data_IF_630629583962
#
_entry.id   IF_630629583962
#
_cell.length_a   1.000
_cell.length_b   1.000
_cell.length_c   1.000
_cell.angle_alpha   90.00
_cell.angle_beta   90.00
_cell.angle_gamma   90.00
#
_symmetry.space_group_name_H-M   'P 1'
#
loop_
_entity.id
_entity.type
_entity.pdbx_description
1 polymer ?
#
# COMPACT_ATOMS: atom_id res chain seq x y z
N UNK A 1 10.56 26.62 6.06
CA UNK A 1 11.09 25.49 7.63
C UNK A 1 12.37 25.44 7.28
N UNK A 2 13.27 25.19 7.63
CA UNK A 2 14.93 24.78 7.99
C UNK A 2 14.93 23.45 8.05
N UNK A 3 15.69 22.85 7.90
CA UNK A 3 16.06 21.38 8.24
C UNK A 3 15.89 21.14 9.45
N UNK A 4 16.82 21.62 10.34
CA UNK A 4 16.62 21.86 11.50
C UNK A 4 15.55 21.88 12.63
N UNK A 5 14.49 22.62 12.17
CA UNK A 5 12.89 22.55 12.54
C UNK A 5 12.41 21.62 12.14
N UNK A 6 12.69 20.95 10.88
CA UNK A 6 11.45 19.71 10.30
C UNK A 6 11.99 18.87 11.12
N UNK A 7 13.07 18.18 11.59
CA UNK A 7 14.34 17.54 12.43
C UNK A 7 13.36 17.24 13.73
N UNK A 8 13.28 18.57 14.42
CA UNK A 8 12.51 18.81 15.27
C UNK A 8 11.46 18.43 15.87
N UNK A 9 10.14 18.82 14.46
CA UNK A 9 8.85 18.32 14.37
C UNK A 9 8.57 17.14 14.33
N UNK A 10 9.55 16.04 13.61
CA UNK A 10 9.45 14.55 13.65
C UNK A 10 9.52 14.08 14.84
N UNK A 11 10.37 14.40 15.77
CA UNK A 11 10.38 13.54 17.14
C UNK A 11 9.77 13.89 18.11
N UNK A 12 8.36 15.21 17.44
CA UNK A 12 7.23 15.24 18.76
C UNK A 12 6.57 14.60 18.70
N UNK A 13 5.43 14.61 19.37
CA UNK A 13 4.52 13.67 19.54
C UNK A 13 2.79 14.25 19.45
N UNK A 14 2.68 13.83 18.12
CA UNK A 14 1.19 14.45 17.48
C UNK A 14 1.50 15.92 17.20
N UNK A 15 2.57 16.33 16.07
CA UNK A 15 2.75 17.69 15.80
C UNK A 15 2.04 18.03 15.38
N UNK A 16 0.95 19.32 15.00
CA UNK A 16 0.24 20.04 14.23
C UNK A 16 0.76 19.97 13.22
N UNK A 17 1.72 20.35 12.80
CA UNK A 17 2.64 20.92 11.49
C UNK A 17 3.53 20.14 10.78
N UNK A 18 2.91 18.63 11.32
CA UNK A 18 4.19 17.61 10.52
C UNK A 18 4.11 17.62 8.90
N UNK A 19 3.01 18.03 8.71
CA UNK A 19 2.89 17.83 6.59
C UNK A 19 3.74 19.19 6.42
N UNK A 20 4.05 19.86 7.42
CA UNK A 20 4.83 21.40 6.55
C UNK A 20 6.29 20.94 6.47
N UNK A 21 6.70 19.56 7.44
CA UNK A 21 7.89 19.10 6.71
C UNK A 21 8.25 18.47 5.45
N UNK A 22 7.20 18.68 4.87
CA UNK A 22 7.52 17.63 3.44
C UNK A 22 8.18 18.48 2.34
N UNK A 23 7.86 19.80 2.69
CA UNK A 23 8.32 20.62 1.44
C UNK A 23 10.25 20.90 1.20
N UNK A 24 10.68 21.17 3.00
CA UNK A 24 11.99 20.89 3.74
C UNK A 24 12.59 19.53 2.58
N UNK A 25 11.71 18.68 3.23
CA UNK A 25 12.50 17.15 2.72
C UNK A 25 12.79 17.32 0.97
N UNK A 26 11.76 17.36 0.43
CA UNK A 26 11.88 17.26 -0.83
C UNK A 26 12.99 18.01 -1.72
N UNK A 27 13.36 19.09 -0.86
CA UNK A 27 14.45 19.86 -1.87
C UNK A 27 15.74 19.30 -0.52
N UNK A 28 15.93 18.47 0.08
CA UNK A 28 17.30 18.54 0.84
C UNK A 28 17.58 16.78 1.38
N UNK A 29 17.92 16.57 0.06
CA UNK A 29 18.45 14.73 -0.13
C UNK A 29 18.95 14.11 1.28
N UNK A 30 19.75 15.08 2.32
CA UNK A 30 20.75 14.37 3.54
C UNK A 30 18.97 14.33 4.43
N UNK A 31 17.92 15.64 4.18
CA UNK A 31 16.92 15.11 4.99
C UNK A 31 15.89 14.01 5.15
N UNK A 32 15.74 13.56 3.08
CA UNK A 32 15.43 12.92 2.56
C UNK A 32 16.29 11.37 3.24
N UNK A 33 17.07 10.92 3.31
CA UNK A 33 17.90 10.14 3.33
C UNK A 33 17.65 9.89 4.86
N UNK A 34 17.47 10.80 6.13
CA UNK A 34 16.88 10.47 7.61
C UNK A 34 16.04 10.25 7.75
N UNK A 35 14.69 10.79 6.70
CA UNK A 35 13.07 10.10 6.91
C UNK A 35 12.87 8.70 5.98
N UNK A 36 13.68 8.23 5.35
CA UNK A 36 13.90 7.12 4.93
C UNK A 36 14.54 6.16 6.10
N UNK A 37 15.15 6.42 6.61
CA UNK A 37 15.50 5.77 7.91
C UNK A 37 15.03 5.75 8.96
N UNK A 38 14.31 6.80 9.49
CA UNK A 38 13.23 7.28 10.40
C UNK A 38 12.18 6.38 10.03
N UNK A 39 11.98 6.22 9.20
CA UNK A 39 10.57 5.46 8.80
C UNK A 39 10.70 3.54 9.10
N UNK A 40 12.12 3.29 9.77
CA UNK A 40 12.42 2.04 10.12
C UNK A 40 13.16 2.25 11.67
N UNK A 41 13.24 3.19 12.39
CA UNK A 41 13.71 3.42 13.94
C UNK A 41 12.75 2.91 14.66
N UNK A 42 13.65 2.64 15.72
CA UNK A 42 12.73 1.50 17.06
C UNK A 42 12.24 2.37 17.65
N UNK A 43 12.46 3.68 18.27
CA UNK A 43 11.45 4.59 18.52
C UNK A 43 10.62 4.80 17.43
N UNK A 44 9.21 4.59 18.14
CA UNK A 44 8.04 4.42 17.60
C UNK A 44 7.13 5.73 17.26
N UNK A 45 7.48 6.69 18.45
CA UNK A 45 6.65 8.26 17.60
C UNK A 45 7.45 8.83 16.41
N UNK A 46 9.00 8.59 17.12
CA UNK A 46 10.08 9.02 15.23
C UNK A 46 9.06 8.15 14.13
N UNK A 47 9.52 7.28 13.80
CA UNK A 47 9.24 6.46 13.08
C UNK A 47 7.63 6.61 12.60
N UNK A 48 6.84 6.53 13.37
CA UNK A 48 5.16 6.54 13.25
C UNK A 48 5.35 7.73 12.41
N UNK A 49 5.72 8.90 12.96
CA UNK A 49 6.07 10.61 11.82
C UNK A 49 6.53 10.36 10.56
N UNK A 50 7.73 9.88 10.91
CA UNK A 50 8.54 9.44 9.48
C UNK A 50 7.59 9.11 8.45
N UNK A 51 7.03 8.06 8.89
CA UNK A 51 6.32 6.89 7.87
C UNK A 51 5.01 8.11 7.16
N UNK A 52 4.17 8.58 8.27
CA UNK A 52 3.23 9.39 7.53
C UNK A 52 4.21 10.40 6.52
N UNK A 53 4.61 11.53 6.95
CA UNK A 53 5.71 12.38 6.12
C UNK A 53 6.08 11.83 4.99
N UNK A 54 6.84 10.35 4.95
CA UNK A 54 7.07 9.71 3.85
C UNK A 54 6.04 9.77 2.54
N UNK A 55 4.96 9.07 2.47
CA UNK A 55 4.04 8.56 2.14
C UNK A 55 3.41 9.58 1.20
N UNK A 56 3.07 10.70 2.36
CA UNK A 56 3.05 12.07 1.53
C UNK A 56 4.12 13.10 0.70
N UNK A 57 4.93 12.70 0.98
CA UNK A 57 6.33 13.11 0.12
C UNK A 57 6.18 12.43 -1.05
N UNK A 58 6.18 10.72 -1.05
CA UNK A 58 6.21 10.08 -1.78
C UNK A 58 5.00 10.05 -3.28
N UNK A 59 3.81 10.52 -2.20
CA UNK A 59 2.62 10.37 -3.44
C UNK A 59 3.00 11.89 -4.08
N UNK A 60 3.64 13.18 -3.71
CA UNK A 60 3.74 14.41 -4.57
C UNK A 60 4.95 13.98 -5.73
N UNK A 61 6.36 13.46 -5.19
CA UNK A 61 7.47 13.07 -5.72
C UNK A 61 7.94 11.76 -5.98
N UNK A 62 7.80 10.71 -6.60
CA UNK A 62 8.01 9.54 -6.03
C UNK A 62 9.47 9.31 -6.61
N UNK A 63 10.06 9.90 -7.52
CA UNK A 63 11.37 10.01 -8.20
C UNK A 63 12.39 10.20 -6.96
N UNK A 64 11.87 11.46 -6.50
CA UNK A 64 12.70 12.02 -4.88
C UNK A 64 13.57 10.73 -4.24
N UNK A 65 12.32 9.58 -4.09
CA UNK A 65 12.63 8.60 -3.10
C UNK A 65 13.24 7.26 -4.07
N UNK A 66 13.27 7.23 -5.42
CA UNK A 66 13.75 5.96 -6.11
C UNK A 66 15.22 5.69 -5.69
N UNK A 67 16.20 6.27 -5.61
CA UNK A 67 17.22 6.03 -5.10
C UNK A 67 17.62 4.85 -3.71
N UNK A 68 16.27 5.15 -3.07
CA UNK A 68 16.29 4.58 -1.70
C UNK A 68 15.48 2.83 -1.79
N UNK A 69 15.44 2.71 -3.03
CA UNK A 69 14.57 1.50 -3.63
C UNK A 69 15.08 -0.06 -2.61
N UNK A 70 16.60 -0.29 -2.89
CA UNK A 70 17.10 -1.01 -2.58
C UNK A 70 16.63 -1.44 -0.63
N UNK A 71 16.56 -0.34 0.08
CA UNK A 71 16.14 0.26 1.41
C UNK A 71 14.57 -0.44 1.64
N UNK A 72 13.63 0.08 0.62
CA UNK A 72 12.35 -0.10 0.77
C UNK A 72 12.16 -1.92 0.27
N UNK A 73 12.94 -2.39 -0.65
CA UNK A 73 12.44 -3.66 -0.81
C UNK A 73 13.41 -5.01 0.32
N UNK A 74 14.51 -4.23 0.76
CA UNK A 74 14.75 -5.19 2.24
C UNK A 74 13.73 -5.05 3.19
N UNK A 75 13.08 -3.73 3.23
CA UNK A 75 12.01 -3.56 4.25
C UNK A 75 10.97 -5.16 4.38
N UNK A 76 10.48 -5.13 2.85
CA UNK A 76 9.78 -6.41 2.46
C UNK A 76 9.84 -7.60 3.27
N UNK A 77 11.24 -8.31 3.77
CA UNK A 77 11.81 -9.54 4.08
C UNK A 77 12.51 -9.04 5.66
N UNK A 78 12.07 -8.04 6.00
CA UNK A 78 12.41 -7.56 7.65
C UNK A 78 11.48 -8.21 8.52
N UNK A 79 12.25 -9.13 9.51
CA UNK A 79 11.32 -9.66 10.21
C UNK A 79 10.42 -8.87 11.26
N UNK A 80 10.53 -8.05 11.28
CA UNK A 80 9.49 -6.85 11.87
C UNK A 80 8.27 -6.64 10.62
N UNK A 81 6.47 -6.75 10.87
CA UNK A 81 6.20 -6.52 10.56
C UNK A 81 5.93 -4.92 10.03
N UNK A 82 6.04 -4.18 10.85
CA UNK A 82 5.81 -3.23 10.52
C UNK A 82 6.90 -2.31 9.19
N UNK A 83 7.64 -2.86 9.29
CA UNK A 83 9.09 -2.60 8.37
C UNK A 83 8.45 -3.37 7.37
N UNK A 84 8.20 -4.42 6.88
CA UNK A 84 7.33 -4.82 5.95
C UNK A 84 6.00 -3.89 5.34
N UNK A 85 5.21 -3.46 5.94
CA UNK A 85 4.18 -2.61 5.93
C UNK A 85 4.87 -1.68 5.01
N UNK A 86 5.58 -0.75 5.38
CA UNK A 86 6.71 0.46 4.97
C UNK A 86 7.15 -0.17 4.06
N UNK A 87 7.74 -0.70 3.46
CA UNK A 87 8.38 -1.59 2.14
C UNK A 87 7.80 -1.72 1.29
N UNK A 88 6.45 -2.39 1.53
CA UNK A 88 5.24 -2.56 1.04
C UNK A 88 4.58 -1.80 -0.09
N UNK A 89 4.25 -0.87 1.15
CA UNK A 89 3.77 0.56 0.28
C UNK A 89 4.50 1.30 -0.10
N UNK A 90 6.12 1.71 -0.22
CA UNK A 90 6.69 2.58 -0.76
C UNK A 90 7.10 2.22 -1.65
N UNK A 91 7.59 0.65 -2.50
CA UNK A 91 7.70 -0.02 -3.87
C UNK A 91 6.59 0.24 -4.46
N UNK A 92 5.22 -0.04 -3.82
CA UNK A 92 3.80 0.38 -4.64
C UNK A 92 3.62 1.70 -5.00
N UNK A 93 4.76 2.86 -4.30
CA UNK A 93 4.67 4.50 -4.85
C UNK A 93 5.58 4.36 -5.98
N UNK A 94 6.84 3.76 -5.67
CA UNK A 94 7.70 3.84 -6.74
C UNK A 94 7.31 3.08 -8.25
N UNK A 95 6.39 2.21 -8.19
CA UNK A 95 6.57 1.62 -9.47
C UNK A 95 6.48 2.44 -10.87
N UNK A 96 5.65 3.47 -10.52
CA UNK A 96 5.04 4.55 -11.05
C UNK A 96 6.77 5.27 -12.13
N UNK A 97 7.46 5.21 -11.45
CA UNK A 97 9.00 5.69 -11.28
C UNK A 97 9.96 4.62 -11.54
N UNK A 98 9.84 3.47 -12.07
CA UNK A 98 10.33 2.41 -11.85
C UNK A 98 11.18 2.63 -12.94
N UNK A 99 12.45 2.75 -13.66
CA UNK A 99 12.68 2.83 -14.91
C UNK A 99 13.78 1.89 -15.12
N UNK A 100 14.31 1.49 -14.22
CA UNK A 100 15.00 -0.04 -14.65
C UNK A 100 14.72 -1.43 -14.28
N UNK A 101 13.01 -1.28 -14.27
CA UNK A 101 12.53 -2.54 -14.15
C UNK A 101 12.47 -3.52 -13.20
N UNK A 102 13.03 -2.78 -11.73
CA UNK A 102 13.42 -3.60 -10.47
C UNK A 102 12.27 -4.45 -10.13
N UNK A 103 10.98 -3.79 -10.22
CA UNK A 103 10.05 -4.65 -9.48
C UNK A 103 9.56 -5.61 -10.24
N UNK A 104 10.16 -6.04 -11.45
CA UNK A 104 10.15 -7.50 -12.27
C UNK A 104 10.38 -8.24 -11.33
N UNK A 105 11.91 -8.05 -10.96
CA UNK A 105 12.76 -9.35 -10.11
C UNK A 105 12.00 -9.64 -8.30
N UNK A 106 11.27 -8.68 -8.14
CA UNK A 106 10.83 -8.93 -6.96
C UNK A 106 8.92 -9.07 -7.06
N UNK A 107 8.58 -9.30 -7.88
CA UNK A 107 6.99 -8.86 -8.18
C UNK A 107 6.20 -10.16 -7.66
N UNK A 108 6.93 -11.50 -8.06
CA UNK A 108 5.84 -12.42 -7.29
C UNK A 108 6.54 -12.99 -6.04
N UNK A 109 7.14 -12.45 -5.59
CA UNK A 109 7.51 -12.29 -4.36
C UNK A 109 7.04 -11.11 -3.42
N UNK A 110 6.37 -10.19 -3.69
CA UNK A 110 5.66 -8.70 -3.53
C UNK A 110 4.49 -9.23 -3.13
N UNK A 111 3.96 -10.22 -4.19
CA UNK A 111 2.56 -10.62 -4.34
C UNK A 111 2.11 -11.57 -2.94
N UNK A 112 3.54 -12.36 -2.23
CA UNK A 112 3.19 -13.02 -0.99
C UNK A 112 2.74 -12.11 -0.05
N UNK A 113 3.06 -11.09 0.01
CA UNK A 113 2.41 -10.12 1.28
C UNK A 113 0.89 -9.92 1.44
N UNK A 114 -0.32 -10.68 0.21
CA UNK A 114 -1.49 -10.50 0.59
C UNK A 114 -1.34 -11.97 1.82
N UNK A 115 -0.85 -13.03 1.66
CA UNK A 115 -0.64 -13.92 2.95
C UNK A 115 0.41 -13.54 4.13
N UNK A 116 0.52 -12.66 4.52
CA UNK A 116 1.74 -12.06 5.73
C UNK A 116 1.63 -13.04 6.55
N UNK A 117 2.18 -12.80 7.69
CA UNK A 117 1.79 -13.65 8.84
C UNK A 117 1.04 -12.70 9.81
N UNK A 118 1.35 -11.19 9.87
CA UNK A 118 1.21 -10.49 10.21
C UNK A 118 -0.41 -9.21 9.36
N UNK A 119 -1.52 -9.24 9.96
CA UNK A 119 -2.54 -9.15 8.72
C UNK A 119 -2.32 -7.29 8.42
N UNK A 120 -1.78 -6.61 9.59
CA UNK A 120 -1.38 -5.31 8.92
C UNK A 120 -0.63 -5.05 7.83
N UNK A 121 0.30 -6.09 7.45
CA UNK A 121 1.20 -6.05 6.12
C UNK A 121 0.22 -6.22 5.18
N UNK A 122 -0.89 -7.38 5.18
CA UNK A 122 -1.10 -7.79 3.86
C UNK A 122 -2.47 -6.38 3.96
N UNK A 123 -3.24 -5.79 4.80
CA UNK A 123 -3.98 -4.80 4.83
C UNK A 123 -3.14 -3.31 3.93
N UNK A 124 -2.14 -3.02 4.24
CA UNK A 124 -0.98 -2.40 3.56
C UNK A 124 -0.48 -2.34 1.88
N UNK A 125 -0.46 -3.80 2.25
CA UNK A 125 -0.03 -4.17 1.12
C UNK A 125 -1.25 -4.08 0.10
N UNK A 126 -2.71 -4.37 0.33
CA UNK A 126 -3.97 -4.12 -0.48
C UNK A 126 -4.00 -2.64 -0.44
N UNK A 127 -3.97 -1.98 0.18
CA UNK A 127 -4.42 -0.33 0.40
C UNK A 127 -3.10 -0.10 -1.03
N UNK A 128 -2.44 -0.02 -0.98
CA UNK A 128 -1.74 0.62 -2.41
C UNK A 128 -1.25 -0.19 -3.64
N UNK A 129 -1.43 -1.64 -3.15
CA UNK A 129 -1.83 -2.02 -4.67
C UNK A 129 -2.31 -1.64 -6.20
N UNK A 130 -3.46 -1.37 -5.70
CA UNK A 130 -3.86 -0.28 -7.34
C UNK A 130 -3.16 0.84 -7.62
N UNK A 131 -2.10 1.23 -7.10
CA UNK A 131 -0.98 2.39 -7.80
C UNK A 131 0.25 1.40 -8.52
N UNK A 132 0.31 0.13 -8.28
CA UNK A 132 1.15 -0.75 -9.28
C UNK A 132 0.51 -1.14 -10.02
N UNK A 133 -0.73 -1.50 -10.16
CA UNK A 133 -2.03 -1.94 -11.44
C UNK A 133 -1.95 -0.78 -12.04
N UNK A 134 -1.98 0.52 -11.77
CA UNK A 134 -1.80 1.61 -12.52
C UNK A 134 -0.98 2.00 -13.73
N UNK A 135 0.27 1.78 -12.36
CA UNK A 135 1.66 2.00 -13.28
C UNK A 135 2.29 0.96 -13.98
N UNK A 136 1.88 -0.24 -13.95
CA UNK A 136 2.45 -1.59 -14.83
C UNK A 136 1.35 -1.96 -15.05
N UNK A 137 0.52 -1.59 -16.71
CA UNK A 137 -0.19 -2.72 -17.59
C UNK A 137 0.08 -4.22 -17.33
N UNK A 138 1.50 -4.26 -17.63
CA UNK A 138 2.00 -5.71 -17.79
C UNK A 138 1.24 -6.88 -16.24
N UNK A 139 1.19 -5.81 -14.98
CA UNK A 139 1.13 -6.83 -14.34
C UNK A 139 0.06 -6.97 -13.82
N UNK A 140 -0.68 -6.73 -14.71
CA UNK A 140 -2.55 -6.22 -14.12
C UNK A 140 -3.55 -7.74 -14.33
N UNK A 141 -3.18 -8.47 -14.93
CA UNK A 141 -3.88 -10.18 -14.71
C UNK A 141 -3.41 -10.68 -13.60
N UNK A 142 -2.27 -10.62 -13.11
CA UNK A 142 -1.49 -11.01 -11.83
C UNK A 142 -2.24 -10.33 -10.46
N UNK A 143 -2.01 -8.78 -10.45
CA UNK A 143 -2.40 -8.45 -9.53
C UNK A 143 -4.42 -8.65 -9.30
N UNK A 144 -4.90 -8.61 -10.33
CA UNK A 144 -6.60 -9.26 -10.00
C UNK A 144 -6.42 -10.65 -9.69
N UNK A 145 -5.73 -11.49 -9.99
CA UNK A 145 -5.47 -12.91 -9.69
C UNK A 145 -4.99 -13.13 -8.20
N UNK A 146 -3.76 -12.17 -7.44
CA UNK A 146 -3.86 -12.40 -6.38
C UNK A 146 -5.00 -11.43 -5.76
N UNK A 147 -5.48 -10.73 -5.99
CA UNK A 147 -7.20 -9.79 -5.31
C UNK A 147 -7.90 -10.96 -4.68
N UNK A 148 -8.52 -11.69 -6.06
CA UNK A 148 -9.18 -13.11 -5.76
C UNK A 148 -8.44 -14.39 -5.14
N UNK A 149 -8.08 -14.08 -4.81
CA UNK A 149 -6.71 -15.54 -4.01
C UNK A 149 -7.05 -15.73 -2.65
N UNK A 150 -7.58 -14.89 -2.04
CA UNK A 150 -7.57 -14.38 -0.13
C UNK A 150 -7.84 -15.56 0.37
N UNK A 151 -8.84 -16.12 0.11
CA UNK A 151 -9.60 -17.23 0.26
C UNK A 151 -8.42 -18.61 0.16
N UNK A 152 -7.56 -18.70 -0.39
CA UNK A 152 -6.17 -19.17 -0.46
C UNK A 152 -5.01 -19.23 0.71
N UNK A 153 -5.48 -18.27 1.18
CA UNK A 153 -4.64 -17.43 2.21
C UNK A 153 -4.57 -18.39 3.51
N UNK A 154 -3.53 -18.24 4.60
CA UNK A 154 -3.56 -18.93 5.32
C UNK A 154 -4.30 -18.05 6.87
N UNK A 155 -4.54 -17.12 6.67
CA UNK A 155 -5.24 -15.96 7.63
C UNK A 155 -6.25 -16.55 7.69
N UNK A 156 -6.98 -16.78 9.32
CA UNK A 156 -7.97 -17.10 9.61
C UNK A 156 -9.42 -16.61 9.38
N UNK A 157 -10.46 -16.80 9.68
CA UNK A 157 -11.84 -16.95 8.40
C UNK A 157 -12.09 -15.21 8.94
N UNK A 158 -11.89 -14.43 10.00
CA UNK A 158 -12.75 -13.50 10.54
C UNK A 158 -11.40 -12.43 9.89
N UNK A 159 -9.91 -12.91 9.73
CA UNK A 159 -9.36 -11.82 9.11
C UNK A 159 -9.45 -11.74 7.98
N UNK A 160 -9.78 -12.93 7.16
CA UNK A 160 -10.19 -13.02 5.25
C UNK A 160 -11.20 -12.37 5.14
N UNK A 161 -12.32 -12.38 6.46
CA UNK A 161 -13.88 -11.75 5.94
C UNK A 161 -13.42 -9.66 6.29
N UNK A 162 -12.39 -9.52 7.07
CA UNK A 162 -11.98 -7.93 7.08
C UNK A 162 -11.31 -7.51 5.65
N UNK A 163 -10.48 -8.43 5.31
CA UNK A 163 -9.81 -8.06 4.29
C UNK A 163 -10.25 -7.96 2.60
N UNK A 164 -11.59 -8.85 2.66
CA UNK A 164 -12.31 -8.70 1.45
C UNK A 164 -12.78 -7.75 1.18
N UNK A 165 -13.12 -6.63 2.25
CA UNK A 165 -13.26 -5.26 2.09
C UNK A 165 -12.42 -4.35 2.17
N UNK A 166 -11.12 -4.75 1.99
CA UNK A 166 -10.00 -4.04 1.40
C UNK A 166 -9.85 -4.38 0.13
N UNK A 167 -10.38 -5.49 -0.13
CA UNK A 167 -10.41 -5.96 -1.55
C UNK A 167 -10.97 -5.51 -2.58
N UNK A 168 -12.46 -5.28 -2.14
CA UNK A 168 -13.35 -4.58 -2.80
C UNK A 168 -13.05 -2.71 -2.82
N UNK A 169 -12.54 -2.25 -2.11
CA UNK A 169 -12.35 -1.14 -2.13
C UNK A 169 -11.01 -1.11 -3.05
N UNK A 170 -10.29 -1.99 -3.62
CA UNK A 170 -9.32 -2.44 -4.51
C UNK A 170 -9.94 -1.87 -5.95
N UNK A 171 -10.56 -2.80 -5.79
CA UNK A 171 -11.26 -3.39 -7.29
C UNK A 171 -12.01 -2.20 -7.52
N UNK A 172 -12.78 -1.25 -6.67
CA UNK A 172 -13.45 -0.62 -7.24
C UNK A 172 -12.76 0.42 -7.96
N UNK A 173 -11.35 0.81 -7.28
CA UNK A 173 -10.77 1.54 -8.02
C UNK A 173 -9.90 1.37 -9.04
N UNK A 174 -10.26 0.00 -9.70
CA UNK A 174 -9.70 -0.25 -10.64
C UNK A 174 -10.87 -0.80 -11.57
N UNK A 175 -12.09 -1.25 -10.99
CA UNK A 175 -12.90 -1.91 -12.15
C UNK A 175 -13.54 -1.19 -13.37
N UNK A 176 -13.19 0.04 -13.75
CA UNK A 176 -13.30 0.33 -15.22
C UNK A 176 -12.74 0.47 -16.09
N UNK A 177 -11.25 0.03 -16.02
CA UNK A 177 -10.11 -0.62 -16.51
C UNK A 177 -9.61 -2.14 -16.53
N UNK A 178 -10.65 -2.74 -16.25
CA UNK A 178 -10.31 -4.38 -15.72
C UNK A 178 -10.97 -4.91 -17.55
N UNK A 179 -10.19 -5.94 -17.91
CA UNK A 179 -10.62 -6.81 -18.81
C UNK A 179 -12.44 -7.23 -18.78
N UNK A 180 -13.25 -7.23 -19.67
CA UNK A 180 -14.15 -7.94 -19.91
C UNK A 180 -14.37 -9.42 -18.90
N UNK A 181 -13.51 -9.83 -19.48
CA UNK A 181 -12.82 -11.04 -18.44
C UNK A 181 -12.71 -11.49 -17.20
N UNK A 182 -12.12 -10.46 -16.73
CA UNK A 182 -12.05 -10.02 -15.07
C UNK A 182 -13.19 -8.80 -14.83
N UNK A 183 -13.64 -8.39 -14.97
CA UNK A 183 -15.16 -8.00 -14.48
C UNK A 183 -16.18 -8.65 -13.99
N UNK A 184 -15.89 -9.99 -14.89
CA UNK A 184 -17.02 -11.52 -14.85
C UNK A 184 -16.90 -12.22 -13.62
N UNK A 185 -15.47 -12.14 -12.90
CA UNK A 185 -14.34 -12.90 -11.77
C UNK A 185 -14.84 -11.71 -11.31
N UNK A 186 -14.89 -10.50 -11.19
CA UNK A 186 -14.86 -9.60 -9.91
C UNK A 186 -16.35 -8.91 -9.42
N UNK A 187 -17.06 -8.81 -10.38
CA UNK A 187 -18.72 -9.26 -10.80
C UNK A 187 -19.66 -10.31 -9.03
N UNK A 188 -18.92 -11.44 -9.49
CA UNK A 188 -19.04 -12.63 -9.00
C UNK A 188 -18.74 -12.28 -7.41
N UNK A 189 -17.25 -12.53 -7.18
CA UNK A 189 -16.80 -12.30 -6.33
C UNK A 189 -17.40 -11.28 -5.27
N UNK A 190 -17.93 -10.04 -5.67
CA UNK A 190 -18.71 -9.16 -4.96
C UNK A 190 -20.26 -9.43 -4.79
N UNK A 191 -21.03 -10.39 -5.41
CA UNK A 191 -22.07 -10.69 -4.99
C UNK A 191 -21.85 -12.19 -3.72
N UNK A 192 -21.24 -12.26 -4.16
CA UNK A 192 -20.92 -13.70 -2.76
C UNK A 192 -20.52 -12.75 -1.79
N UNK A 193 -20.09 -11.55 -1.80
CA UNK A 193 -19.57 -10.88 -0.58
C UNK A 193 -20.86 -10.32 0.24
N UNK A 194 -21.98 -10.24 -0.77
CA UNK A 194 -23.08 -9.76 0.19
C UNK A 194 -23.64 -10.44 1.29
N UNK A 195 -23.08 -11.73 1.18
CA UNK A 195 -23.61 -12.67 2.44
C UNK A 195 -22.70 -12.58 3.14
N UNK A 196 -21.23 -12.27 3.04
CA UNK A 196 -20.29 -12.60 3.86
C UNK A 196 -20.55 -11.80 5.68
N UNK A 197 -19.89 -12.50 6.75
CA UNK A 197 -20.05 -12.52 7.64
C UNK A 197 -19.73 -11.36 8.65
N UNK A 198 -18.55 -10.18 7.78
CA UNK A 198 -18.45 -9.01 8.19
C UNK A 198 -19.24 -8.25 7.71
N UNK A 199 -20.14 -7.63 8.86
CA UNK A 199 -20.48 -5.91 8.06
C UNK A 199 -20.11 -5.16 7.42
N UNK A 200 -19.04 -4.51 7.57
CA UNK A 200 -17.83 -3.75 7.05
C UNK A 200 -18.13 -4.25 5.34
N UNK A 201 -17.70 -5.18 4.96
CA UNK A 201 -17.42 -6.39 3.68
C UNK A 201 -18.97 -6.37 2.94
N UNK A 202 -20.16 -6.61 4.01
CA UNK A 202 -21.26 -6.47 3.23
C UNK A 202 -21.48 -5.03 2.89
N UNK A 203 -21.40 -4.02 3.50
CA UNK A 203 -21.46 -2.69 3.54
C UNK A 203 -20.89 -2.48 1.97
N UNK A 204 -19.83 -2.45 1.91
CA UNK A 204 -18.83 -2.04 0.95
C UNK A 204 -19.31 -3.18 -0.63
N UNK A 205 -19.36 -4.23 -0.41
CA UNK A 205 -19.97 -4.84 -1.45
C UNK A 205 -21.34 -4.14 -1.92
N UNK A 206 -22.03 -3.65 -1.25
CA UNK A 206 -23.52 -2.82 -1.79
C UNK A 206 -23.19 -1.97 -2.39
N UNK A 207 -22.29 -0.67 -1.88
CA UNK A 207 -21.94 0.38 -2.31
C UNK A 207 -20.92 0.24 -3.80
N UNK A 208 -20.41 -0.94 -3.82
CA UNK A 208 -19.95 -1.24 -5.35
C UNK A 208 -20.92 -1.23 -6.06
N UNK A 209 -21.66 -2.59 -5.74
CA UNK A 209 -22.56 -2.64 -6.79
C UNK A 209 -23.50 -1.68 -7.17
N UNK A 210 -24.13 -0.36 -6.53
CA UNK A 210 -24.56 0.50 -6.76
C UNK A 210 -24.31 1.40 -7.46
N UNK A 211 -22.95 1.70 -7.03
CA UNK A 211 -22.19 2.81 -8.17
C UNK A 211 -21.63 2.33 -9.46
N UNK A 212 -21.43 1.16 -9.32
CA UNK A 212 -21.33 0.66 -10.99
C UNK A 212 -22.33 -0.10 -11.68
N UNK A 213 -23.98 0.14 -10.80
CA UNK A 213 -24.88 -0.48 -11.58
C UNK A 213 -25.31 -1.60 -12.15
N UNK A 214 -25.04 -2.62 -10.94
CA UNK A 214 -24.98 -3.80 -11.37
C UNK A 214 -25.81 -4.79 -10.28
N UNK A 215 -26.64 -3.81 -9.69
CA UNK A 215 -28.14 -4.07 -9.13
C UNK A 215 -28.88 -2.92 -8.22
#
# INVERSE_FOLDING_TARGET
MDAATARKILVQHEPADLYETVQPILKNGKLRAELVEGSFAKNETFRYNCVRVLFRAMNLRPNSFYPYWDRFAEGIDSPNGFHRSVGAQAIAYLASVDKDTRLDSIFDHYLKLIDDSKVMVSHYFLDTLPLIYRARPDFQPKIVTCLLSLDKTRHPPSRKEMLKADIISNLDQIFNTLSSKDKKKVISFIKDQLQSGSPKTRKTAKEFGKKHGLW
#
